data_IF_774030599311
#
_entry.id   IF_774030599311
#
_cell.length_a   1.000
_cell.length_b   1.000
_cell.length_c   1.000
_cell.angle_alpha   90.00
_cell.angle_beta   90.00
_cell.angle_gamma   90.00
#
_symmetry.space_group_name_H-M   'P 1'
#
loop_
_entity.id
_entity.type
_entity.pdbx_description
1 polymer ?
#
# COMPACT_ATOMS: atom_id res chain seq x y z
N UNK A 1 -12.60 -25.67 3.80
CA UNK A 1 -11.30 -25.21 4.97
C UNK A 1 -10.49 -24.18 4.76
N UNK A 2 -10.72 -23.20 5.21
CA UNK A 2 -9.96 -21.99 5.21
C UNK A 2 -8.27 -22.66 5.54
N UNK A 3 -7.73 -22.24 4.96
CA UNK A 3 -6.22 -22.40 5.20
C UNK A 3 -5.63 -21.49 5.81
N UNK A 4 -5.43 -22.11 6.85
CA UNK A 4 -4.56 -20.52 7.79
C UNK A 4 -3.47 -19.93 7.47
N UNK A 5 -3.55 -18.71 6.76
CA UNK A 5 -2.20 -17.69 6.68
C UNK A 5 -1.73 -17.72 7.93
N UNK A 6 -0.85 -18.41 8.59
CA UNK A 6 -0.22 -18.02 9.66
C UNK A 6 1.19 -16.74 9.16
N UNK A 7 1.22 -15.86 9.72
CA UNK A 7 2.30 -14.78 9.78
C UNK A 7 1.70 -13.67 9.58
N UNK A 8 2.52 -12.36 8.40
CA UNK A 8 2.12 -11.38 7.83
C UNK A 8 1.37 -11.08 7.03
N UNK A 9 0.27 -9.78 7.44
CA UNK A 9 -0.69 -9.46 6.26
C UNK A 9 -0.07 -7.69 5.86
N UNK A 10 0.69 -7.78 5.16
CA UNK A 10 1.12 -6.13 4.62
C UNK A 10 0.49 -5.16 4.55
N UNK A 11 -0.76 -5.67 3.75
CA UNK A 11 -1.66 -4.42 3.21
C UNK A 11 -3.14 -4.84 3.82
N UNK A 12 -3.40 -4.06 4.66
CA UNK A 12 -4.75 -3.73 5.53
C UNK A 12 -5.46 -2.49 5.53
N UNK A 13 -7.00 -2.36 5.70
CA UNK A 13 -7.23 -1.05 5.81
C UNK A 13 -7.81 -0.92 7.23
N UNK A 14 -7.95 0.12 8.24
CA UNK A 14 -8.97 0.05 9.26
C UNK A 14 -8.63 1.98 9.32
N UNK A 15 -9.99 2.49 8.86
CA UNK A 15 -9.97 3.81 9.54
C UNK A 15 -10.54 3.81 10.94
N UNK A 16 -9.10 4.18 11.65
CA UNK A 16 -9.75 4.35 13.33
C UNK A 16 -10.71 5.22 13.94
N UNK A 17 -11.40 5.40 14.59
CA UNK A 17 -12.49 6.60 15.21
C UNK A 17 -12.02 7.30 14.96
N UNK A 18 -10.93 8.29 15.30
CA UNK A 18 -10.22 9.29 14.72
C UNK A 18 -9.87 9.56 13.35
N UNK A 19 -9.88 9.11 12.89
CA UNK A 19 -9.83 9.55 11.41
C UNK A 19 -11.17 9.57 10.85
N UNK A 20 -12.34 8.43 11.10
CA UNK A 20 -13.31 8.75 10.78
C UNK A 20 -14.15 9.88 11.44
N UNK A 21 -13.93 10.66 12.56
CA UNK A 21 -14.45 11.49 13.09
C UNK A 21 -14.24 12.85 12.25
N UNK A 22 -12.71 13.23 12.08
CA UNK A 22 -11.84 13.66 11.59
C UNK A 22 -12.40 14.31 10.04
N UNK A 23 -12.75 13.24 9.10
CA UNK A 23 -13.76 12.77 7.39
C UNK A 23 -14.95 13.61 8.06
N UNK A 24 -16.07 13.73 9.28
CA UNK A 24 -16.86 13.83 9.40
C UNK A 24 -17.38 15.12 9.55
N UNK A 25 -16.00 16.33 9.92
CA UNK A 25 -16.02 17.07 11.12
C UNK A 25 -15.58 17.95 9.38
N UNK A 26 -15.09 17.60 7.84
CA UNK A 26 -15.17 17.79 6.71
C UNK A 26 -16.49 18.62 5.96
N UNK A 27 -15.78 19.74 4.91
CA UNK A 27 -17.30 20.26 4.52
C UNK A 27 -16.79 19.85 3.24
N UNK A 28 -15.57 19.70 2.59
CA UNK A 28 -14.65 19.25 1.35
C UNK A 28 -14.36 18.40 1.28
N UNK A 29 -14.35 17.31 0.08
CA UNK A 29 -14.03 16.38 0.09
C UNK A 29 -12.23 15.95 0.40
N UNK A 30 -11.93 14.80 1.03
CA UNK A 30 -12.84 13.38 1.38
C UNK A 30 -13.17 13.82 2.85
N UNK A 31 -14.49 13.34 2.65
CA UNK A 31 -15.40 13.67 3.84
C UNK A 31 -16.07 12.49 4.41
N UNK A 32 -16.68 12.17 5.34
CA UNK A 32 -17.87 11.24 5.53
C UNK A 32 -19.03 12.08 5.91
N UNK A 33 -20.29 11.99 5.38
CA UNK A 33 -21.78 12.02 5.68
C UNK A 33 -22.33 11.04 5.85
N UNK A 34 -22.15 10.87 7.49
CA UNK A 34 -22.71 9.75 8.23
C UNK A 34 -21.96 8.70 7.58
N UNK A 35 -22.23 7.60 6.97
CA UNK A 35 -21.16 6.62 6.60
C UNK A 35 -21.43 6.48 5.32
N UNK A 36 -21.39 7.51 4.21
CA UNK A 36 -21.24 7.96 2.95
C UNK A 36 -19.78 8.67 2.74
N UNK A 37 -18.73 8.01 2.25
CA UNK A 37 -17.43 8.23 1.73
C UNK A 37 -18.05 9.40 0.69
N UNK A 38 -17.41 10.32 0.67
CA UNK A 38 -17.58 11.25 -0.71
C UNK A 38 -15.67 11.32 -0.96
N UNK A 39 -15.25 11.49 -2.04
CA UNK A 39 -14.30 12.07 -3.04
C UNK A 39 -14.30 12.89 -3.59
N UNK A 40 -12.84 13.67 -4.22
CA UNK A 40 -12.98 14.55 -5.07
C UNK A 40 -12.98 13.47 -6.76
N UNK A 41 -12.78 11.62 -6.71
CA UNK A 41 -11.95 11.59 -7.85
C UNK A 41 -13.48 10.39 -7.97
N UNK A 42 -14.20 9.68 -7.04
CA UNK A 42 -15.02 8.74 -6.96
C UNK A 42 -16.31 8.70 -6.90
N UNK A 43 -17.38 8.08 -7.53
CA UNK A 43 -18.59 8.61 -6.87
C UNK A 43 -18.37 8.05 -5.40
N UNK A 44 -19.41 8.74 -4.91
CA UNK A 44 -20.10 8.34 -3.37
C UNK A 44 -20.29 6.88 -3.39
N UNK A 45 -19.66 6.24 -2.05
CA UNK A 45 -20.55 5.08 -1.85
C UNK A 45 -20.73 5.21 -0.18
N UNK A 46 -21.44 3.72 0.20
CA UNK A 46 -21.51 3.34 1.69
C UNK A 46 -20.46 2.80 2.06
N UNK A 47 -19.79 3.40 3.21
CA UNK A 47 -18.78 2.39 4.20
C UNK A 47 -19.46 2.13 4.91
N UNK A 48 -19.12 0.30 5.34
CA UNK A 48 -19.23 0.27 6.53
C UNK A 48 -18.74 -0.03 7.55
N UNK A 49 -19.36 0.56 8.20
CA UNK A 49 -18.95 0.17 9.99
C UNK A 49 -18.17 -0.50 10.57
N UNK A 50 -18.63 -1.82 10.41
CA UNK A 50 -18.41 -2.67 10.61
C UNK A 50 -16.94 -3.46 10.58
N UNK A 51 -16.77 -2.63 9.23
CA UNK A 51 -15.31 -3.32 8.59
C UNK A 51 -14.19 -2.37 8.98
N UNK A 52 -14.55 -1.53 9.55
CA UNK A 52 -13.48 -0.32 10.19
C UNK A 52 -13.16 -0.29 11.46
N UNK A 53 -14.20 -1.68 12.33
CA UNK A 53 -14.19 -1.57 13.99
C UNK A 53 -13.11 -2.66 14.47
N UNK A 54 -12.28 -1.93 15.06
CA UNK A 54 -11.04 -2.29 15.31
C UNK A 54 -11.14 -3.78 16.20
N UNK A 55 -11.80 -4.20 17.46
CA UNK A 55 -11.73 -5.23 17.79
C UNK A 55 -12.48 -6.41 16.93
N UNK A 56 -13.58 -6.28 15.71
CA UNK A 56 -13.79 -7.15 14.91
C UNK A 56 -13.11 -7.59 14.00
N UNK A 57 -11.86 -6.37 13.76
CA UNK A 57 -11.14 -6.22 12.99
C UNK A 57 -9.96 -7.79 13.17
N UNK A 58 -9.70 -7.37 14.51
CA UNK A 58 -8.56 -7.81 15.13
C UNK A 58 -9.07 -9.58 15.68
N UNK A 59 -10.03 -9.36 15.75
CA UNK A 59 -10.73 -11.37 16.07
C UNK A 59 -10.51 -11.51 14.44
N UNK A 60 -11.32 -11.11 13.34
CA UNK A 60 -10.79 -11.72 12.09
C UNK A 60 -9.62 -12.00 11.75
N UNK A 61 -8.36 -11.34 12.11
CA UNK A 61 -7.02 -11.18 11.64
C UNK A 61 -7.16 -13.09 12.71
N UNK A 62 -7.00 -12.62 14.09
CA UNK A 62 -6.98 -13.90 14.18
C UNK A 62 -7.63 -14.92 14.31
N UNK A 63 -8.55 -14.77 13.78
CA UNK A 63 -8.96 -16.68 13.33
C UNK A 63 -8.63 -16.54 11.65
N UNK A 64 -7.93 -16.09 11.05
CA UNK A 64 -6.94 -16.51 9.87
C UNK A 64 -5.66 -16.50 10.01
N UNK A 65 -5.15 -16.49 11.44
CA UNK A 65 -3.92 -16.74 11.57
C UNK A 65 -2.79 -16.09 11.54
N UNK A 66 -3.19 -14.29 11.55
CA UNK A 66 -2.25 -13.34 11.24
C UNK A 66 -1.65 -13.49 12.06
N UNK A 67 -0.35 -12.69 11.92
CA UNK A 67 0.42 -12.63 13.75
C UNK A 67 0.45 -10.95 13.61
N UNK A 68 0.64 -10.30 12.51
CA UNK A 68 0.73 -8.89 12.10
C UNK A 68 0.21 -8.52 10.69
N UNK A 69 -0.63 -7.48 11.17
CA UNK A 69 -1.52 -6.89 9.90
C UNK A 69 -0.91 -5.31 10.00
N UNK A 70 -0.68 -5.24 8.79
CA UNK A 70 -0.24 -3.63 8.24
C UNK A 70 -0.92 -2.96 8.20
N UNK A 71 -1.63 -1.93 8.72
CA UNK A 71 -2.70 -1.22 7.90
C UNK A 71 -2.08 0.31 7.64
N UNK A 72 -2.63 0.38 6.43
CA UNK A 72 -2.67 1.42 5.39
C UNK A 72 -3.38 2.07 5.13
N UNK A 73 -3.16 3.63 5.26
CA UNK A 73 -3.96 4.63 4.58
C UNK A 73 -4.90 4.67 3.32
N UNK A 74 -5.95 4.78 3.01
CA UNK A 74 -6.67 4.35 2.40
C UNK A 74 -6.38 5.55 0.89
N UNK A 75 -5.32 5.42 0.43
CA UNK A 75 -4.75 6.21 -0.38
C UNK A 75 -5.86 7.07 -1.93
N UNK A 76 -6.65 5.89 -2.19
CA UNK A 76 -7.72 6.69 -2.84
C UNK A 76 -8.89 7.85 -2.08
N UNK A 77 -8.71 8.09 -0.84
CA UNK A 77 -8.97 9.38 -0.38
C UNK A 77 -8.41 10.58 -0.74
N UNK A 78 -7.05 10.33 -0.87
CA UNK A 78 -6.58 11.53 -1.93
C UNK A 78 -6.19 12.88 -0.83
N UNK A 79 -5.92 12.00 -0.02
CA UNK A 79 -5.31 12.81 1.87
C UNK A 79 -4.11 13.37 1.60
N UNK A 80 -2.79 12.92 1.00
CA UNK A 80 -1.36 13.07 1.17
C UNK A 80 -1.39 13.71 -0.41
N UNK A 81 -2.68 14.58 -1.11
CA UNK A 81 -2.30 15.53 -2.17
C UNK A 81 -3.01 17.26 -1.52
N UNK A 82 -3.52 16.52 -0.57
CA UNK A 82 -4.03 17.56 0.00
C UNK A 82 -2.70 18.84 0.53
N UNK A 83 -3.27 20.19 0.11
CA UNK A 83 -2.22 21.13 0.71
C UNK A 83 -2.09 21.06 2.34
N UNK A 84 -1.02 21.19 2.80
CA UNK A 84 -0.60 20.74 4.44
C UNK A 84 -1.42 20.97 5.38
N UNK A 85 -1.87 21.77 5.64
CA UNK A 85 -3.00 22.78 6.21
C UNK A 85 -4.74 21.74 6.40
N UNK A 86 -4.69 21.18 4.88
CA UNK A 86 -5.84 20.77 5.02
C UNK A 86 -5.70 18.71 5.30
N UNK A 87 -4.46 18.43 5.27
CA UNK A 87 -4.02 17.01 5.14
C UNK A 87 -3.23 17.17 6.07
N UNK A 88 -2.72 17.96 7.35
CA UNK A 88 -2.60 17.78 8.76
C UNK A 88 -3.26 17.28 9.57
N UNK A 89 -4.55 17.67 9.92
CA UNK A 89 -5.45 17.21 10.97
C UNK A 89 -6.14 15.64 10.98
N UNK A 90 -6.44 15.70 9.42
CA UNK A 90 -6.02 13.80 8.70
C UNK A 90 -5.33 13.13 8.91
N UNK A 91 -3.94 13.22 8.66
CA UNK A 91 -2.55 12.66 8.86
C UNK A 91 -2.74 12.23 10.21
N UNK A 92 -2.52 13.19 10.83
CA UNK A 92 -2.90 13.16 12.89
C UNK A 92 -3.29 12.60 13.05
N UNK A 93 -5.13 12.64 12.74
CA UNK A 93 -5.85 11.75 13.46
C UNK A 93 -5.77 10.07 12.68
N UNK A 94 -5.22 9.82 11.64
CA UNK A 94 -4.41 8.24 10.96
C UNK A 94 -3.34 8.31 12.13
N UNK A 95 -2.94 8.22 12.21
CA UNK A 95 -1.38 8.46 13.00
C UNK A 95 -1.71 7.81 14.64
N UNK A 96 -2.47 8.80 15.17
CA UNK A 96 -2.98 8.70 16.51
C UNK A 96 -3.89 7.41 16.59
N UNK A 97 -4.72 7.33 15.82
CA UNK A 97 -5.65 6.48 15.78
C UNK A 97 -4.66 4.65 15.41
N UNK A 98 -3.98 4.37 14.94
CA UNK A 98 -3.43 3.48 14.32
C UNK A 98 -2.16 2.66 15.09
N UNK A 99 -2.19 4.00 15.67
CA UNK A 99 -1.30 4.01 16.50
C UNK A 99 -1.60 3.27 18.52
N UNK A 100 -2.79 3.12 18.41
CA UNK A 100 -4.22 2.94 19.54
C UNK A 100 -4.38 1.51 18.63
N UNK A 101 -4.15 1.08 17.44
CA UNK A 101 -4.89 -0.11 17.34
C UNK A 101 -4.32 -1.39 18.32
N UNK A 102 -5.43 -2.27 18.80
CA UNK A 102 -5.02 -3.61 19.07
C UNK A 102 -4.14 -4.39 18.55
N UNK A 103 -3.16 -5.43 19.00
CA UNK A 103 -2.62 -6.30 17.99
C UNK A 103 -3.80 -7.04 17.54
N UNK A 104 -3.68 -7.75 16.11
CA UNK A 104 -2.25 -7.37 15.41
C UNK A 104 -1.66 -6.15 14.77
N UNK A 105 -2.74 -5.46 15.01
CA UNK A 105 -2.49 -4.29 13.47
C UNK A 105 -1.07 -3.46 14.14
N UNK A 106 -0.23 -2.74 13.71
CA UNK A 106 0.94 -1.64 13.04
C UNK A 106 0.44 -1.35 11.96
N UNK A 107 1.23 -0.12 11.71
CA UNK A 107 0.80 0.76 10.74
C UNK A 107 1.86 1.58 10.23
N UNK A 108 1.78 1.77 8.51
CA UNK A 108 2.40 2.36 7.75
C UNK A 108 2.25 3.81 8.00
N UNK A 109 3.36 4.67 7.82
CA UNK A 109 3.29 6.29 8.00
C UNK A 109 2.70 6.88 7.02
N UNK A 110 1.74 7.52 6.48
CA UNK A 110 1.40 8.32 5.37
C UNK A 110 2.00 9.89 5.65
N UNK A 111 1.93 10.27 4.29
CA UNK A 111 2.83 11.66 4.32
C UNK A 111 2.38 12.14 3.23
N UNK A 112 1.98 14.32 3.50
CA UNK A 112 1.37 14.51 2.65
C UNK A 112 2.76 14.86 1.63
N UNK A 113 2.36 15.23 0.03
CA UNK A 113 3.14 14.72 -0.85
C UNK A 113 3.21 16.27 -1.81
N UNK A 114 3.13 17.51 -1.12
CA UNK A 114 2.71 18.74 -1.92
C UNK A 114 4.06 19.49 -1.49
N UNK A 115 4.27 19.19 -0.18
CA UNK A 115 5.33 19.89 0.59
C UNK A 115 6.17 18.30 1.53
N UNK A 116 7.08 17.78 0.78
CA UNK A 116 7.38 16.65 1.59
C UNK A 116 8.00 17.23 3.02
N UNK A 117 7.62 16.31 4.24
CA UNK A 117 8.40 16.84 5.88
C UNK A 117 8.64 15.59 5.83
N UNK A 118 10.31 15.38 5.86
CA UNK A 118 10.92 14.45 6.79
C UNK A 118 11.25 13.85 7.85
N UNK A 119 11.25 15.31 8.90
CA UNK A 119 10.93 15.31 10.26
C UNK A 119 10.22 14.80 10.71
N UNK A 120 8.78 14.62 10.29
CA UNK A 120 8.23 14.58 10.18
C UNK A 120 7.90 13.27 10.56
N UNK A 121 8.34 12.51 9.25
CA UNK A 121 8.50 10.83 9.17
C UNK A 121 9.31 10.50 9.49
N UNK A 122 10.44 11.14 9.88
CA UNK A 122 11.64 10.45 11.07
C UNK A 122 10.82 10.41 12.54
N UNK A 123 10.43 11.52 12.88
CA UNK A 123 9.42 11.37 13.72
C UNK A 123 8.09 10.38 14.17
N UNK A 124 7.78 9.74 12.96
CA UNK A 124 6.54 8.63 12.73
C UNK A 124 7.34 7.26 12.98
N UNK A 125 8.36 7.12 12.12
CA UNK A 125 9.53 5.60 12.26
C UNK A 125 9.63 5.93 14.16
N UNK A 126 10.39 6.62 14.66
CA UNK A 126 10.62 6.93 16.03
C UNK A 126 9.18 6.00 16.72
N UNK A 127 7.96 6.47 16.55
CA UNK A 127 6.94 6.62 17.56
C UNK A 127 6.56 4.91 17.18
N UNK A 128 7.65 3.98 16.34
CA UNK A 128 7.35 2.58 16.05
C UNK A 128 6.46 2.38 14.39
N UNK A 129 6.02 3.29 13.43
CA UNK A 129 5.31 2.97 12.39
C UNK A 129 6.58 2.16 11.54
N UNK A 130 6.00 1.01 10.94
CA UNK A 130 7.26 0.20 10.30
C UNK A 130 8.23 0.46 8.97
N UNK A 131 7.51 1.56 8.34
CA UNK A 131 7.79 2.35 7.24
C UNK A 131 6.97 3.10 7.03
N UNK A 132 7.23 3.67 5.44
CA UNK A 132 6.39 5.06 4.69
C UNK A 132 5.60 4.22 3.80
N UNK A 133 4.15 4.97 4.04
CA UNK A 133 3.66 4.63 2.75
C UNK A 133 3.04 5.63 1.89
N UNK A 134 2.96 5.58 0.19
CA UNK A 134 2.88 6.61 -0.66
C UNK A 134 2.08 6.55 -1.85
N UNK A 135 1.40 7.41 -1.87
CA UNK A 135 0.64 7.52 -3.38
C UNK A 135 1.34 6.91 -4.71
N UNK A 136 0.74 5.39 -5.64
CA UNK A 136 1.61 5.51 -7.15
C UNK A 136 1.32 7.12 -7.46
N UNK A 137 0.09 7.78 -7.70
CA UNK A 137 -0.25 9.07 -7.99
C UNK A 137 1.08 9.99 -8.20
N UNK A 138 1.57 10.46 -6.74
CA UNK A 138 2.90 11.29 -6.78
C UNK A 138 4.41 10.44 -7.16
N UNK A 139 4.30 9.21 -7.20
CA UNK A 139 5.27 8.72 -7.84
C UNK A 139 5.47 8.19 -9.23
N UNK A 140 4.35 8.66 -9.96
CA UNK A 140 3.99 8.07 -11.73
C UNK A 140 4.74 8.25 -12.44
N UNK A 141 6.13 8.98 -12.22
CA UNK A 141 6.69 9.38 -13.20
C UNK A 141 8.80 9.35 -12.36
N UNK A 142 9.61 10.00 -12.93
CA UNK A 142 10.60 10.62 -12.24
C UNK A 142 10.60 11.59 -11.65
N UNK A 143 10.52 12.75 -12.11
CA UNK A 143 10.38 13.68 -11.07
C UNK A 143 9.70 13.44 -9.60
N UNK A 144 8.52 12.68 -9.72
CA UNK A 144 7.67 12.81 -8.53
C UNK A 144 8.83 11.44 -7.61
N UNK A 145 9.24 11.20 -8.09
CA UNK A 145 10.33 10.11 -7.04
C UNK A 145 11.68 11.38 -7.15
N UNK A 146 12.07 12.11 -7.56
CA UNK A 146 12.98 12.74 -6.87
C UNK A 146 12.15 14.13 -5.75
N UNK A 147 10.89 14.62 -6.30
CA UNK A 147 10.15 15.48 -5.64
C UNK A 147 9.93 14.83 -4.40
N UNK A 148 10.12 13.41 -4.07
CA UNK A 148 9.46 12.48 -2.48
C UNK A 148 11.11 11.84 -2.44
N UNK A 149 11.76 12.55 -2.53
CA UNK A 149 13.52 11.97 -2.49
C UNK A 149 13.71 12.18 -1.00
N UNK A 150 13.41 13.72 -0.37
CA UNK A 150 13.75 13.94 0.96
C UNK A 150 12.58 12.99 1.87
N UNK A 151 11.94 12.71 1.64
CA UNK A 151 11.27 11.60 2.30
C UNK A 151 11.86 9.94 2.38
N UNK A 152 12.04 9.38 0.89
CA UNK A 152 13.23 8.25 1.08
C UNK A 152 14.57 8.31 1.18
N UNK A 153 14.89 9.20 1.25
CA UNK A 153 15.91 9.61 2.34
C UNK A 153 16.26 9.09 3.62
N UNK A 154 14.97 9.30 4.56
CA UNK A 154 14.90 9.55 6.16
C UNK A 154 14.88 7.62 5.86
N UNK A 155 13.38 6.69 4.69
CA UNK A 155 13.66 5.61 4.99
C UNK A 155 15.20 4.90 4.67
N UNK A 156 15.76 5.21 3.64
CA UNK A 156 17.31 4.94 3.22
C UNK A 156 18.20 5.13 4.55
N UNK A 157 18.44 5.86 5.34
CA UNK A 157 18.78 5.84 6.48
C UNK A 157 18.22 5.21 7.77
N UNK A 158 17.32 5.01 7.78
CA UNK A 158 16.48 3.95 8.60
C UNK A 158 16.13 2.84 8.59
N UNK A 159 16.78 2.50 7.34
CA UNK A 159 16.40 1.23 6.91
C UNK A 159 15.24 0.47 6.86
N UNK A 160 14.44 1.91 6.88
CA UNK A 160 12.76 1.57 6.59
C UNK A 160 12.14 1.41 5.51
N UNK A 161 11.26 0.42 4.89
CA UNK A 161 10.79 -0.25 3.35
C UNK A 161 9.33 1.24 3.51
N UNK A 162 9.40 1.58 1.90
CA UNK A 162 8.52 2.32 1.44
C UNK A 162 7.12 1.49 0.79
N UNK A 163 6.19 1.80 0.95
CA UNK A 163 4.50 0.95 0.44
C UNK A 163 4.62 2.30 -0.55
N UNK A 164 3.91 1.71 -1.47
CA UNK A 164 3.88 2.33 -3.07
C UNK A 164 1.94 1.68 -3.04
N UNK A 165 1.25 2.50 -2.70
CA UNK A 165 -0.48 1.86 -2.67
C UNK A 165 -1.13 2.62 -3.95
N UNK A 166 -2.29 2.77 -4.36
CA UNK A 166 -2.75 3.42 -5.74
C UNK A 166 -3.23 4.67 -5.00
N UNK A 167 -3.14 5.60 -5.12
CA UNK A 167 -3.65 7.20 -5.17
C UNK A 167 -4.94 7.47 -6.03
N UNK A 168 -5.79 8.61 -5.54
CA UNK A 168 -6.74 8.93 -5.99
C UNK A 168 -7.17 8.80 -7.70
N UNK A 169 -8.00 8.35 -7.95
CA UNK A 169 -8.27 8.32 -9.52
C UNK A 169 -9.46 9.41 -10.20
N UNK A 170 -9.21 9.93 -11.29
CA UNK A 170 -10.00 10.85 -11.59
C UNK A 170 -11.33 10.03 -12.54
N UNK A 171 -12.28 11.36 -11.82
CA UNK A 171 -13.66 10.58 -12.92
C UNK A 171 -13.55 10.65 -13.92
N UNK A 172 -14.55 9.32 -14.61
CA UNK A 172 -14.92 8.68 -15.84
C UNK A 172 -15.91 8.50 -16.15
N UNK A 173 -16.99 9.81 -16.07
CA UNK A 173 -18.40 9.51 -16.48
C UNK A 173 -19.02 8.22 -17.45
N UNK A 174 -20.12 7.75 -16.86
CA UNK A 174 -20.53 6.85 -17.50
C UNK A 174 -19.86 5.30 -17.45
N UNK A 175 -18.70 5.46 -16.57
CA UNK A 175 -18.55 3.99 -16.12
C UNK A 175 -18.92 3.15 -14.86
N UNK A 176 -19.11 1.77 -14.66
CA UNK A 176 -19.26 1.30 -13.30
C UNK A 176 -18.60 2.00 -12.26
N UNK A 177 -19.01 1.51 -10.85
CA UNK A 177 -18.00 1.44 -9.87
C UNK A 177 -16.40 1.13 -9.80
N UNK A 178 -16.48 0.06 -10.09
CA UNK A 178 -15.30 -1.17 -10.53
C UNK A 178 -14.16 -0.40 -11.53
N UNK A 179 -14.52 0.66 -12.19
CA UNK A 179 -13.43 0.94 -13.06
C UNK A 179 -12.44 1.19 -13.00
N UNK A 180 -12.44 2.59 -11.54
CA UNK A 180 -11.01 3.00 -11.38
C UNK A 180 -9.95 1.79 -10.77
N UNK A 181 -10.43 0.86 -9.68
CA UNK A 181 -9.64 -0.31 -9.23
C UNK A 181 -9.52 -1.24 -10.45
N UNK A 182 -9.87 -1.58 -11.76
CA UNK A 182 -8.91 -2.22 -12.98
C UNK A 182 -8.53 -1.16 -14.07
N UNK A 183 -8.52 0.03 -14.40
CA UNK A 183 -8.03 0.95 -15.25
C UNK A 183 -6.78 1.99 -14.37
N UNK A 184 -7.53 2.84 -13.47
CA UNK A 184 -6.49 3.87 -12.77
C UNK A 184 -5.40 3.46 -11.83
N UNK A 185 -5.62 2.21 -11.15
CA UNK A 185 -4.95 1.92 -9.88
C UNK A 185 -4.17 0.96 -10.56
N UNK A 186 -4.17 0.46 -11.86
CA UNK A 186 -3.20 -1.06 -12.51
C UNK A 186 -1.99 0.08 -12.83
N UNK A 187 -2.87 1.28 -13.98
CA UNK A 187 -1.81 2.04 -14.32
C UNK A 187 -0.88 2.86 -13.35
N UNK A 188 -1.56 3.42 -12.59
CA UNK A 188 -0.90 4.23 -11.54
C UNK A 188 0.53 3.14 -10.73
N UNK A 189 0.08 1.87 -10.52
CA UNK A 189 1.19 1.21 -10.48
C UNK A 189 2.07 1.11 -11.47
N UNK A 190 1.13 0.99 -12.24
CA UNK A 190 2.69 0.29 -13.49
C UNK A 190 4.04 1.66 -13.94
N UNK A 191 3.30 2.74 -13.73
CA UNK A 191 3.62 3.74 -13.96
C UNK A 191 5.08 4.01 -12.77
N UNK A 192 4.41 4.16 -11.68
CA UNK A 192 5.43 3.99 -10.58
C UNK A 192 6.58 2.98 -10.81
N UNK A 193 5.95 1.82 -10.98
CA UNK A 193 6.68 0.64 -11.09
C UNK A 193 8.10 1.26 -12.41
N UNK A 194 7.76 1.35 -13.33
CA UNK A 194 8.72 1.68 -14.32
C UNK A 194 9.51 2.64 -13.84
N UNK A 195 9.30 3.81 -12.86
CA UNK A 195 9.63 5.14 -12.63
C UNK A 195 10.66 5.27 -11.36
N UNK A 196 10.34 3.75 -10.95
CA UNK A 196 11.13 3.42 -9.26
C UNK A 196 12.53 3.06 -10.27
N UNK A 197 12.14 1.86 -11.58
CA UNK A 197 13.41 1.60 -12.42
C UNK A 197 14.38 3.07 -13.13
N UNK A 198 14.24 3.89 -13.41
CA UNK A 198 14.69 4.90 -13.39
C UNK A 198 15.21 5.76 -13.17
N UNK A 199 14.49 6.49 -11.71
CA UNK A 199 14.87 7.08 -10.83
C UNK A 199 14.37 6.97 -9.15
N UNK A 200 13.76 5.66 -8.52
CA UNK A 200 14.02 5.73 -7.42
C UNK A 200 15.01 4.82 -7.22
N UNK A 201 15.19 3.90 -7.92
CA UNK A 201 16.52 2.67 -7.53
C UNK A 201 17.65 3.21 -7.81
N UNK A 202 18.30 3.44 -8.56
CA UNK A 202 19.45 4.99 -8.93
C UNK A 202 19.73 5.44 -8.19
N UNK A 203 18.57 6.25 -7.18
CA UNK A 203 18.96 8.00 -6.18
C UNK A 203 18.88 7.01 -4.60
N UNK A 204 17.92 5.96 -4.80
CA UNK A 204 17.45 5.06 -3.44
C UNK A 204 18.92 3.41 -3.92
N UNK A 205 19.43 3.00 -3.83
CA UNK A 205 19.98 1.65 -3.74
C UNK A 205 19.94 0.38 -3.00
N UNK A 206 19.61 1.25 -1.40
CA UNK A 206 19.52 0.70 -0.57
C UNK A 206 18.14 -0.04 -0.34
N UNK A 207 16.94 1.08 -0.73
CA UNK A 207 15.75 1.46 -0.49
C UNK A 207 15.02 -0.45 -0.60
N UNK A 208 14.39 -0.81 -0.09
CA UNK A 208 13.06 -1.83 0.13
C UNK A 208 11.92 -1.19 -0.29
N UNK A 209 11.53 -1.71 -1.31
CA UNK A 209 10.41 -0.90 -1.85
C UNK A 209 8.75 -2.30 -1.83
N UNK A 210 8.15 -1.94 -1.45
CA UNK A 210 7.08 -3.14 -1.57
C UNK A 210 5.64 -1.94 -2.64
N UNK A 211 5.12 -2.59 -3.85
CA UNK A 211 4.39 -2.19 -4.66
C UNK A 211 2.67 -3.22 -4.50
N UNK A 212 1.44 -2.28 -3.78
CA UNK A 212 0.40 -2.85 -3.89
C UNK A 212 0.17 -3.70 -5.30
N UNK A 213 -1.09 -4.95 -5.09
CA UNK A 213 -1.64 -5.18 -6.39
C UNK A 213 -0.60 -5.87 -7.10
N UNK A 214 0.37 -6.61 -7.04
CA UNK A 214 1.39 -6.95 -7.68
C UNK A 214 1.81 -5.96 -8.94
N UNK A 215 2.24 -4.90 -8.11
CA UNK A 215 2.45 -3.73 -8.95
C UNK A 215 1.97 -3.14 -10.24
N UNK A 216 0.07 -3.77 -10.02
CA UNK A 216 -0.42 -3.52 -10.92
C UNK A 216 -0.19 -4.40 -12.46
N UNK A 217 0.63 -5.20 -11.99
CA UNK A 217 1.20 -7.02 -13.55
C UNK A 217 2.62 -5.98 -14.28
N UNK A 218 2.66 -5.01 -13.54
CA UNK A 218 3.97 -4.82 -14.49
C UNK A 218 4.84 -5.14 -14.59
N UNK A 219 5.93 -6.40 -13.80
CA UNK A 219 6.58 -7.30 -14.13
C UNK A 219 6.43 -8.31 -15.48
N UNK A 220 5.26 -8.34 -15.44
CA UNK A 220 4.83 -9.58 -16.80
C UNK A 220 5.39 -8.92 -17.96
N UNK A 221 5.17 -7.67 -18.12
CA UNK A 221 5.69 -6.60 -19.28
C UNK A 221 7.44 -6.98 -19.41
N UNK A 222 7.71 -7.83 -19.04
CA UNK A 222 9.52 -7.63 -19.12
C UNK A 222 10.03 -8.07 -20.59
N UNK A 223 9.44 -9.10 -21.04
CA UNK A 223 9.78 -9.36 -22.56
C UNK A 223 8.91 -8.23 -23.44
N UNK A 224 8.16 -7.52 -23.02
CA UNK A 224 8.24 -6.42 -23.82
C UNK A 224 8.96 -5.07 -23.60
N UNK A 225 9.53 -5.00 -22.65
CA UNK A 225 10.47 -4.01 -21.79
C UNK A 225 11.49 -4.28 -22.64
N UNK A 226 12.17 -5.99 -22.85
CA UNK A 226 13.58 -6.26 -23.46
C UNK A 226 13.75 -5.73 -24.91
N UNK A 227 12.40 -6.16 -25.55
CA UNK A 227 11.86 -5.78 -26.86
C UNK A 227 12.65 -4.37 -27.36
N UNK A 228 12.00 -3.00 -26.41
CA UNK A 228 11.67 -2.29 -26.19
C UNK A 228 13.02 -1.28 -26.12
N UNK A 229 13.53 -1.55 -25.47
CA UNK A 229 14.79 -0.84 -24.19
C UNK A 229 15.83 -1.35 -24.03
N UNK A 230 15.99 -2.10 -23.16
CA UNK A 230 17.38 -2.65 -22.90
C UNK A 230 16.90 -4.44 -22.38
N UNK A 231 17.66 -5.30 -22.00
CA UNK A 231 17.65 -6.13 -21.76
C UNK A 231 17.39 -6.16 -20.28
N UNK A 232 16.52 -7.46 -19.77
CA UNK A 232 15.77 -7.27 -18.20
C UNK A 232 17.15 -7.90 -17.39
N UNK A 233 17.42 -6.78 -16.65
CA UNK A 233 18.43 -7.58 -15.77
C UNK A 233 18.23 -7.79 -14.73
N UNK A 234 18.88 -8.36 -13.47
CA UNK A 234 18.43 -9.63 -12.45
C UNK A 234 17.09 -8.83 -12.06
N UNK A 235 16.67 -9.87 -11.08
CA UNK A 235 15.97 -9.51 -10.67
C UNK A 235 15.94 -9.03 -9.31
N UNK A 236 15.50 -7.39 -8.75
CA UNK A 236 15.63 -6.87 -8.00
C UNK A 236 14.94 -7.15 -6.61
N UNK A 237 15.82 -8.14 -5.51
CA UNK A 237 15.34 -8.72 -4.23
C UNK A 237 14.75 -7.50 -3.11
N UNK A 238 15.01 -6.56 -3.81
CA UNK A 238 14.57 -5.27 -2.32
C UNK A 238 13.56 -4.55 -2.97
N UNK A 239 12.84 -4.75 -4.24
CA UNK A 239 11.47 -4.50 -4.53
C UNK A 239 10.56 -5.48 -5.04
N UNK A 240 9.40 -5.49 -3.74
CA UNK A 240 8.38 -6.45 -3.84
C UNK A 240 7.24 -6.15 -4.67
N UNK A 241 6.59 -7.34 -4.14
CA UNK A 241 5.08 -7.11 -5.15
C UNK A 241 4.43 -7.98 -3.81
N UNK A 242 2.94 -7.33 -3.45
CA UNK A 242 1.72 -7.77 -2.65
C UNK A 242 0.68 -8.31 -3.55
N UNK A 243 -0.23 -9.28 -2.62
CA UNK A 243 -0.77 -9.91 -3.88
C UNK A 243 -2.63 -9.67 -3.35
N UNK A 244 -2.57 -8.69 -2.93
CA UNK A 244 -4.27 -8.14 -2.89
C UNK A 244 -4.67 -8.01 -4.42
N UNK A 245 -6.30 -8.57 -3.86
CA UNK A 245 -6.95 -8.72 -5.32
C UNK A 245 -6.10 -9.91 -6.71
N UNK A 246 -5.15 -10.59 -6.23
CA UNK A 246 -5.50 -11.77 -7.04
C UNK A 246 -5.04 -13.01 -6.50
N UNK A 247 -5.69 -13.71 -7.53
CA UNK A 247 -5.43 -14.97 -7.04
C UNK A 247 -4.20 -15.73 -7.75
N UNK A 248 -4.63 -17.53 -7.88
CA UNK A 248 -3.32 -18.03 -7.92
C UNK A 248 -2.74 -18.18 -9.65
N UNK A 249 -3.91 -17.55 -10.63
CA UNK A 249 -3.54 -17.32 -11.99
C UNK A 249 -2.55 -16.33 -11.84
N UNK A 250 -2.85 -14.97 -11.40
CA UNK A 250 -1.86 -14.11 -11.22
C UNK A 250 -0.58 -14.26 -10.47
N UNK A 251 -0.38 -14.68 -9.26
CA UNK A 251 0.61 -14.65 -8.22
C UNK A 251 1.25 -15.57 -9.05
N UNK A 252 1.20 -16.42 -9.66
CA UNK A 252 1.75 -18.10 -10.46
C UNK A 252 2.38 -17.42 -11.44
N UNK A 253 2.21 -16.22 -12.61
CA UNK A 253 2.32 -15.73 -13.07
C UNK A 253 3.70 -14.28 -12.73
N UNK A 254 3.58 -13.90 -11.42
CA UNK A 254 4.51 -13.27 -11.04
C UNK A 254 5.35 -13.90 -10.64
N UNK A 255 5.25 -15.03 -9.90
CA UNK A 255 6.15 -15.94 -9.44
C UNK A 255 7.23 -16.35 -10.70
N UNK A 256 6.98 -17.11 -11.74
CA UNK A 256 7.59 -17.06 -12.37
C UNK A 256 8.70 -16.07 -13.25
N UNK A 257 7.99 -15.02 -12.95
CA UNK A 257 8.49 -13.45 -13.35
C UNK A 257 9.84 -13.31 -12.69
N UNK A 258 9.38 -12.98 -11.00
CA UNK A 258 10.08 -12.63 -9.69
C UNK A 258 10.75 -13.40 -9.57
N UNK A 259 10.31 -14.75 -8.96
CA UNK A 259 10.82 -15.72 -8.11
C UNK A 259 9.89 -15.17 -7.07
N UNK A 260 9.81 -16.53 -6.45
CA UNK A 260 9.04 -16.05 -5.00
C UNK A 260 9.72 -15.39 -3.47
N UNK A 261 10.94 -15.14 -3.60
CA UNK A 261 11.36 -13.89 -2.80
C UNK A 261 11.17 -13.14 -2.74
N UNK A 262 10.41 -12.14 -3.87
CA UNK A 262 9.96 -10.54 -3.39
C UNK A 262 8.33 -10.94 -3.69
N UNK A 263 7.81 -11.38 -3.36
CA UNK A 263 6.38 -11.62 -3.07
C UNK A 263 5.76 -11.64 -1.94
N UNK A 264 4.95 -10.83 -1.66
CA UNK A 264 4.59 -11.27 0.14
C UNK A 264 2.90 -10.84 -0.40
N UNK A 265 2.39 -11.70 0.96
CA UNK A 265 0.81 -11.54 1.15
C UNK A 265 1.04 -9.85 1.85
N UNK A 266 -0.41 -9.52 1.21
CA UNK A 266 -1.33 -8.55 1.18
C UNK A 266 -2.80 -8.62 0.70
N UNK A 267 -3.45 -8.49 1.74
CA UNK A 267 -5.60 -8.93 1.54
C UNK A 267 -5.72 -7.47 0.93
N UNK A 268 -5.51 -6.36 1.56
CA UNK A 268 -6.41 -5.08 1.27
C UNK A 268 -7.68 -5.05 1.98
N UNK A 269 -7.64 -6.26 3.01
CA UNK A 269 -9.40 -6.12 3.90
C UNK A 269 -9.65 -5.15 4.36
N UNK A 270 -10.91 -4.41 4.36
CA UNK A 270 -11.86 -5.09 3.90
C UNK A 270 -12.47 -4.88 2.89
N UNK A 271 -11.27 -4.44 1.45
CA UNK A 271 -12.10 -4.06 0.46
C UNK A 271 -11.60 -5.51 -0.65
N UNK A 272 -11.17 -6.14 -0.26
CA UNK A 272 -10.77 -7.38 -0.70
C UNK A 272 -10.77 -8.86 0.28
N UNK A 273 -11.17 -10.00 -0.32
CA UNK A 273 -11.32 -11.03 1.04
C UNK A 273 -9.75 -12.13 -0.23
N UNK A 274 -8.66 -12.34 1.32
CA UNK A 274 -7.94 -12.93 1.13
C UNK A 274 -8.13 -14.64 -0.06
N UNK A 275 -6.86 -14.66 -1.13
CA UNK A 275 -7.15 -15.62 -1.67
C UNK A 275 -6.20 -16.42 -1.84
N UNK A 276 -5.89 -17.92 -1.63
CA UNK A 276 -4.90 -18.68 -1.80
C UNK A 276 -4.32 -18.58 -3.22
N UNK A 277 -2.90 -18.37 -2.80
CA UNK A 277 -2.19 -18.04 -3.71
C UNK A 277 -1.67 -19.51 -4.57
N UNK A 278 -2.12 -20.71 -4.37
CA UNK A 278 -1.81 -21.88 -4.76
C UNK A 278 -0.71 -22.37 -4.94
N UNK A 279 0.36 -21.71 -4.21
CA UNK A 279 1.57 -22.28 -4.05
C UNK A 279 2.25 -23.42 -3.08
N UNK A 280 1.10 -23.73 -2.64
CA UNK A 280 1.32 -24.75 -1.40
C UNK A 280 2.11 -24.54 0.00
N UNK A 281 2.31 -25.36 0.82
CA UNK A 281 2.84 -25.02 2.27
C UNK A 281 4.32 -23.94 2.46
N UNK A 282 4.86 -24.19 1.37
CA UNK A 282 6.10 -23.41 1.55
C UNK A 282 6.15 -22.15 0.41
N UNK A 283 5.44 -22.14 -0.15
CA UNK A 283 5.05 -20.93 -1.03
C UNK A 283 4.20 -19.88 0.08
N UNK A 284 3.20 -20.71 0.76
CA UNK A 284 2.38 -19.63 1.58
C UNK A 284 3.42 -19.34 2.57
N UNK A 285 4.83 -19.90 3.36
CA UNK A 285 5.52 -19.46 4.14
C UNK A 285 6.04 -18.67 3.51
N UNK A 286 6.60 -18.64 2.83
CA UNK A 286 7.78 -17.19 1.92
C UNK A 286 6.82 -15.96 2.25
N UNK A 287 5.32 -16.08 1.12
CA UNK A 287 4.61 -15.36 0.89
C UNK A 287 4.31 -14.19 2.57
N UNK A 288 3.81 -15.23 3.56
CA UNK A 288 3.11 -14.73 4.75
C UNK A 288 4.55 -14.72 5.93
N UNK A 289 6.07 -15.28 5.86
CA UNK A 289 6.56 -14.64 6.84
C UNK A 289 8.28 -14.49 6.54
N UNK A 290 8.92 -15.25 5.84
CA UNK A 290 10.21 -14.94 5.39
C UNK A 290 10.60 -13.86 4.44
N UNK A 291 9.17 -13.49 3.42
CA UNK A 291 9.41 -12.58 2.56
C UNK A 291 9.12 -11.19 3.60
N UNK A 292 8.01 -10.98 4.30
CA UNK A 292 7.94 -10.31 5.10
C UNK A 292 8.88 -9.38 5.81
N UNK A 293 9.82 -10.73 6.40
CA UNK A 293 10.39 -10.58 7.44
C UNK A 293 11.83 -9.96 6.86
N UNK A 294 12.07 -10.23 5.83
CA UNK A 294 12.92 -8.91 4.98
C UNK A 294 12.58 -7.73 4.22
N UNK A 295 11.58 -7.61 4.08
CA UNK A 295 10.78 -6.28 3.54
C UNK A 295 10.90 -5.50 4.93
N UNK A 296 10.31 -6.04 5.81
CA UNK A 296 10.55 -4.86 7.03
C UNK A 296 12.22 -4.85 8.20
N UNK A 297 12.83 -5.51 7.10
CA UNK A 297 14.39 -5.69 7.58
C UNK A 297 14.90 -6.37 9.18
N UNK A 298 13.68 -7.16 9.37
CA UNK A 298 13.77 -8.05 10.87
C UNK A 298 14.69 -8.95 9.84
N UNK A 299 15.59 -9.25 10.66
CA UNK A 299 16.90 -10.50 10.71
C UNK A 299 16.51 -11.24 11.86
#
# INVERSE_FOLDING_TARGET
MATAYAGVDVHQHVWPPELVEALRCRRSAPRLDGWTLVTGGEPPYAVRPEDHDPVRRAALAAAEGTELALVSLSSPLGIEHLRPEDAAPLLDAYHAGVAALPRPFRGWAAAQVVEPDRDGVRALLDRGFVGLQLPATALADPAGWEHCGPLLDVLDRAGAPLFVHPGPAAPTPGTPGWWPALTDYVTQLQRSWYAFRVAGRPNHPALRVCFAMLAGLAPLHAERFAARAEPVGPVDRDAFVETSSYGPLAVGAMVRALGTEVVVRGSDAPYAEPVDPGLGAAGNRALGTDNPARLLGSR
#
